data_IF_810232621468
#
_entry.id   IF_810232621468
#
_cell.length_a   1.000
_cell.length_b   1.000
_cell.length_c   1.000
_cell.angle_alpha   90.00
_cell.angle_beta   90.00
_cell.angle_gamma   90.00
#
_symmetry.space_group_name_H-M   'P 1'
#
loop_
_entity.id
_entity.type
_entity.pdbx_description
1 polymer ?
#
# COMPACT_ATOMS: atom_id res chain seq x y z
N UNK A 1 7.82 5.96 43.57
CA UNK A 1 9.24 4.62 43.71
C UNK A 1 8.24 3.41 44.52
N UNK A 2 7.54 2.79 43.72
CA UNK A 2 6.78 1.88 44.37
C UNK A 2 8.22 0.59 44.18
N UNK A 3 8.26 0.18 45.89
CA UNK A 3 9.29 -1.36 46.22
C UNK A 3 8.51 -2.37 45.53
N UNK A 4 9.43 -3.20 44.60
CA UNK A 4 8.91 -3.87 44.13
C UNK A 4 8.89 -5.01 44.96
N UNK A 5 8.22 -5.41 45.51
CA UNK A 5 8.34 -7.62 46.94
C UNK A 5 8.34 -8.19 45.62
N UNK A 6 9.49 -8.63 45.71
CA UNK A 6 10.00 -10.08 45.19
C UNK A 6 9.06 -11.11 44.82
N UNK A 7 8.33 -11.51 44.08
CA UNK A 7 7.15 -12.18 43.86
C UNK A 7 7.40 -13.65 44.07
N UNK A 8 6.90 -14.06 45.44
CA UNK A 8 6.59 -15.56 45.86
C UNK A 8 4.99 -15.07 46.74
N UNK A 9 4.02 -15.40 45.61
CA UNK A 9 2.60 -16.13 45.89
C UNK A 9 2.56 -16.91 46.46
N UNK A 10 2.89 -17.86 46.78
CA UNK A 10 3.27 -19.56 47.45
C UNK A 10 3.04 -19.49 48.36
N UNK A 11 2.32 -18.48 49.69
CA UNK A 11 2.35 -18.64 51.00
C UNK A 11 1.24 -18.87 51.74
N UNK A 12 0.97 -18.66 52.76
CA UNK A 12 -0.48 -18.62 53.64
C UNK A 12 -0.80 -17.38 53.80
N UNK A 13 -2.51 -17.07 53.07
CA UNK A 13 -2.60 -15.95 53.35
C UNK A 13 -2.32 -14.84 54.16
N UNK A 14 -1.52 -14.02 54.21
CA UNK A 14 -1.12 -12.42 54.74
C UNK A 14 -2.28 -12.00 55.20
N UNK A 15 -2.58 -11.37 56.26
CA UNK A 15 -3.69 -10.43 56.68
C UNK A 15 -3.38 -9.12 56.30
N UNK A 16 -2.80 -8.65 55.20
CA UNK A 16 -2.46 -7.42 54.73
C UNK A 16 -3.42 -7.14 53.46
N UNK A 17 -4.19 -6.24 53.60
CA UNK A 17 -4.96 -5.72 52.46
C UNK A 17 -4.32 -4.57 51.65
N UNK A 18 -4.03 -5.76 50.68
CA UNK A 18 -3.28 -4.81 49.68
C UNK A 18 -4.15 -3.64 48.58
N UNK A 19 -3.47 -2.64 48.65
CA UNK A 19 -4.23 -1.53 47.50
C UNK A 19 -4.53 -2.21 46.46
N UNK A 20 -6.31 -2.10 46.21
CA UNK A 20 -6.90 -2.31 44.81
C UNK A 20 -6.13 -1.20 44.09
N UNK A 21 -5.55 -1.86 42.56
CA UNK A 21 -4.70 -0.31 41.73
C UNK A 21 -6.36 -0.31 40.53
N UNK A 22 -6.47 0.83 41.26
CA UNK A 22 -7.74 0.86 39.50
C UNK A 22 -6.95 1.19 38.63
N UNK A 23 -7.30 0.92 37.38
CA UNK A 23 -7.40 0.83 35.70
C UNK A 23 -7.65 2.12 35.26
N UNK A 24 -6.45 3.23 35.15
CA UNK A 24 -6.52 4.57 34.26
C UNK A 24 -7.28 4.58 32.81
N UNK A 25 -8.79 5.21 32.86
CA UNK A 25 -9.34 5.35 32.12
C UNK A 25 -8.81 6.33 30.69
N UNK A 26 -8.87 5.80 29.73
CA UNK A 26 -8.53 6.94 28.18
C UNK A 26 -9.59 7.07 27.25
N UNK A 27 -9.38 8.41 26.85
CA UNK A 27 -10.63 8.38 25.87
C UNK A 27 -10.02 7.75 24.51
N UNK A 28 -10.63 7.03 23.68
CA UNK A 28 -10.19 6.05 22.25
C UNK A 28 -11.96 6.80 21.95
N UNK A 29 -10.93 7.28 20.15
CA UNK A 29 -12.18 7.13 19.25
C UNK A 29 -11.49 6.43 17.87
N UNK A 30 -12.49 5.43 17.58
CA UNK A 30 -11.79 4.59 16.43
C UNK A 30 -12.25 4.95 15.18
N UNK A 31 -11.39 4.29 14.35
CA UNK A 31 -11.39 5.60 12.73
C UNK A 31 -11.88 3.73 12.26
N UNK A 32 -13.16 4.48 11.53
CA UNK A 32 -14.14 3.67 10.91
C UNK A 32 -13.28 3.75 9.12
N UNK A 33 -12.36 4.47 8.63
CA UNK A 33 -12.47 4.91 7.73
C UNK A 33 -12.33 3.57 6.31
N UNK A 34 -12.03 2.34 6.92
CA UNK A 34 -11.81 1.07 6.37
C UNK A 34 -12.71 -0.31 6.97
N UNK A 35 -13.96 0.72 7.32
CA UNK A 35 -15.49 -0.23 7.84
C UNK A 35 -15.27 -0.89 5.90
N UNK A 36 -15.70 -2.17 6.20
CA UNK A 36 -16.40 -2.55 4.75
C UNK A 36 -17.86 -2.54 5.49
N UNK A 37 -19.00 -2.59 4.74
CA UNK A 37 -20.26 -3.15 4.52
C UNK A 37 -20.43 -4.63 4.49
N UNK A 38 -21.54 -4.62 5.64
CA UNK A 38 -21.74 -6.11 5.78
C UNK A 38 -22.18 -7.01 4.47
N UNK A 39 -22.60 -6.59 4.00
CA UNK A 39 -23.17 -7.09 2.32
C UNK A 39 -22.19 -6.76 1.66
N UNK A 40 -21.82 -8.19 0.71
CA UNK A 40 -20.37 -7.80 -0.08
C UNK A 40 -21.42 -8.30 -1.27
N UNK A 41 -20.99 -7.02 -2.41
CA UNK A 41 -21.51 -7.26 -3.76
C UNK A 41 -19.69 -8.11 -4.53
N UNK A 42 -19.73 -9.27 -5.20
CA UNK A 42 -18.77 -9.82 -5.76
C UNK A 42 -18.31 -9.46 -7.10
N UNK A 43 -19.78 -9.30 -7.65
CA UNK A 43 -19.93 -9.28 -9.19
C UNK A 43 -18.86 -7.78 -9.77
N UNK A 44 -18.32 -7.32 -8.67
CA UNK A 44 -17.80 -6.22 -9.33
C UNK A 44 -16.40 -6.25 -9.79
N UNK A 45 -15.71 -5.88 -10.93
CA UNK A 45 -14.51 -6.24 -11.50
C UNK A 45 -13.01 -5.29 -10.91
N UNK A 46 -11.97 -5.02 -11.26
CA UNK A 46 -10.98 -4.19 -10.52
C UNK A 46 -10.82 -3.08 -11.17
N UNK A 47 -11.22 -3.15 -12.50
CA UNK A 47 -11.17 -1.86 -13.36
C UNK A 47 -11.23 -0.41 -12.48
N UNK A 48 -12.59 -0.11 -11.82
CA UNK A 48 -13.07 1.31 -11.02
C UNK A 48 -11.69 1.58 -10.49
N UNK A 49 -11.20 0.58 -9.45
CA UNK A 49 -10.24 0.68 -8.48
C UNK A 49 -9.01 1.63 -9.00
N UNK A 50 -8.41 0.70 -9.67
CA UNK A 50 -7.58 2.34 -10.51
C UNK A 50 -8.22 3.22 -10.99
N UNK A 51 -9.33 3.07 -11.81
CA UNK A 51 -9.40 4.66 -12.41
C UNK A 51 -9.77 5.47 -11.22
N UNK A 52 -10.56 4.94 -10.19
CA UNK A 52 -11.05 5.95 -8.86
C UNK A 52 -9.39 6.26 -8.39
N UNK A 53 -8.51 5.85 -8.27
CA UNK A 53 -7.01 5.85 -7.68
C UNK A 53 -6.43 7.15 -8.92
N UNK A 54 -6.47 6.62 -9.45
CA UNK A 54 -5.57 7.87 -10.73
C UNK A 54 -6.34 9.09 -11.08
N UNK A 55 -7.99 9.26 -10.85
CA UNK A 55 -8.78 10.41 -10.75
C UNK A 55 -8.20 11.08 -9.68
N UNK A 56 -8.28 10.05 -8.28
CA UNK A 56 -8.18 10.80 -6.83
C UNK A 56 -6.64 11.55 -6.64
N UNK A 57 -6.04 10.32 -7.29
CA UNK A 57 -4.34 11.08 -7.12
C UNK A 57 -3.69 12.47 -8.53
N UNK A 58 -4.23 12.30 -9.84
CA UNK A 58 -3.63 12.73 -10.52
C UNK A 58 -3.99 14.91 -10.26
N UNK A 59 -5.07 15.29 -9.55
CA UNK A 59 -4.62 16.20 -9.46
C UNK A 59 -3.45 16.99 -8.91
N UNK A 60 -3.14 16.16 -7.32
CA UNK A 60 -2.13 16.76 -6.51
C UNK A 60 -0.88 16.32 -7.18
N UNK A 61 -0.75 15.48 -7.99
CA UNK A 61 1.20 14.79 -9.18
C UNK A 61 0.59 15.79 -9.74
N UNK A 62 -0.48 16.54 -10.71
CA UNK A 62 -0.43 17.62 -11.65
C UNK A 62 0.31 18.54 -11.08
N UNK A 63 -0.44 19.41 -9.75
CA UNK A 63 -0.01 20.80 -9.29
C UNK A 63 1.16 20.34 -8.91
N UNK A 64 2.12 19.23 -8.35
CA UNK A 64 3.55 19.45 -8.32
C UNK A 64 4.12 19.00 -9.76
N UNK A 65 4.12 18.68 -10.67
CA UNK A 65 4.20 18.27 -11.83
C UNK A 65 4.47 19.99 -12.61
N UNK A 66 3.40 20.53 -12.65
CA UNK A 66 3.06 21.72 -13.01
C UNK A 66 4.24 22.54 -12.24
N UNK A 67 4.42 22.85 -11.20
CA UNK A 67 5.46 24.03 -10.50
C UNK A 67 6.62 23.39 -10.92
N UNK A 68 7.16 21.93 -11.06
CA UNK A 68 8.23 21.47 -11.43
C UNK A 68 9.05 21.62 -12.51
N UNK A 69 7.99 21.26 -13.54
CA UNK A 69 8.94 21.23 -15.03
C UNK A 69 7.78 22.14 -16.00
N UNK A 70 6.67 23.14 -15.64
CA UNK A 70 5.92 24.47 -16.52
C UNK A 70 7.65 25.29 -16.81
N UNK A 71 7.59 25.93 -18.00
CA UNK A 71 8.45 26.36 -18.96
C UNK A 71 9.80 26.10 -18.56
N UNK A 72 10.05 24.36 -18.00
CA UNK A 72 11.38 24.36 -18.16
C UNK A 72 12.08 23.68 -19.27
N UNK A 73 13.58 24.02 -19.72
CA UNK A 73 13.96 23.74 -21.10
C UNK A 73 14.97 23.11 -20.52
N UNK A 74 15.19 22.37 -21.59
CA UNK A 74 16.24 21.46 -21.83
C UNK A 74 16.94 21.52 -23.02
N UNK A 75 18.32 22.03 -23.47
CA UNK A 75 19.27 21.51 -24.66
C UNK A 75 18.05 22.39 -25.63
N UNK A 76 17.45 23.35 -25.23
CA UNK A 76 16.82 24.47 -25.88
C UNK A 76 15.18 23.75 -26.13
N UNK A 77 14.67 22.96 -25.66
CA UNK A 77 13.29 22.17 -26.10
C UNK A 77 12.52 22.54 -24.37
N UNK A 78 11.62 22.96 -24.75
CA UNK A 78 10.48 23.26 -23.71
C UNK A 78 9.65 21.67 -23.51
N UNK A 79 9.45 21.48 -22.41
CA UNK A 79 8.67 20.60 -21.36
C UNK A 79 7.49 20.25 -21.97
N UNK A 80 6.88 19.59 -23.14
CA UNK A 80 5.33 19.75 -23.08
C UNK A 80 4.76 18.81 -21.76
N UNK A 81 3.83 19.12 -21.36
CA UNK A 81 2.74 17.96 -20.67
C UNK A 81 2.09 16.60 -21.67
N UNK A 82 1.92 15.82 -21.49
CA UNK A 82 0.72 14.94 -22.91
C UNK A 82 0.11 14.08 -21.73
N UNK A 83 -1.39 14.37 -21.87
CA UNK A 83 -2.88 13.58 -21.33
C UNK A 83 -2.40 12.13 -21.27
N UNK A 84 -2.06 11.64 -22.65
CA UNK A 84 -1.75 10.25 -22.91
C UNK A 84 -1.01 9.51 -23.45
N UNK A 85 -0.69 8.24 -22.40
CA UNK A 85 1.35 8.35 -23.07
C UNK A 85 1.41 7.78 -24.46
N UNK A 86 0.14 7.24 -25.03
CA UNK A 86 0.54 6.83 -26.70
C UNK A 86 0.54 8.19 -27.42
N UNK A 87 0.04 9.14 -26.45
CA UNK A 87 0.36 10.37 -27.73
C UNK A 87 2.07 10.74 -27.74
N UNK A 88 2.69 10.48 -26.53
CA UNK A 88 4.15 10.96 -26.70
C UNK A 88 4.74 10.74 -27.99
N UNK A 89 5.69 11.60 -28.59
CA UNK A 89 6.16 11.28 -29.60
C UNK A 89 7.98 11.36 -29.22
N UNK A 90 8.73 10.33 -29.94
CA UNK A 90 10.17 10.11 -30.19
C UNK A 90 10.81 11.66 -30.47
N UNK A 91 11.42 12.15 -29.62
CA UNK A 91 12.37 13.14 -29.92
C UNK A 91 11.91 14.28 -29.22
N UNK A 92 10.44 14.41 -29.01
CA UNK A 92 10.08 15.45 -27.81
C UNK A 92 10.01 15.19 -26.70
N UNK A 93 10.51 16.34 -25.81
CA UNK A 93 10.61 16.63 -24.32
C UNK A 93 9.33 16.40 -23.55
N UNK A 94 8.78 15.57 -22.77
CA UNK A 94 7.66 15.77 -22.81
C UNK A 94 7.19 14.87 -20.98
N UNK A 95 6.13 15.13 -20.22
CA UNK A 95 5.99 14.51 -18.59
C UNK A 95 4.86 14.05 -18.87
N UNK A 96 3.69 12.66 -18.29
CA UNK A 96 3.03 12.03 -18.37
C UNK A 96 2.34 11.37 -17.11
N UNK A 97 1.39 11.76 -16.23
CA UNK A 97 0.80 10.99 -15.87
C UNK A 97 0.08 10.02 -15.69
N UNK A 98 0.56 8.60 -14.62
CA UNK A 98 -0.43 7.70 -15.13
C UNK A 98 -0.10 6.60 -13.81
N UNK A 99 -0.54 5.68 -13.97
CA UNK A 99 -0.20 4.49 -13.31
C UNK A 99 0.57 3.80 -13.79
N UNK A 100 1.74 2.89 -13.06
CA UNK A 100 2.85 2.45 -13.35
C UNK A 100 2.38 0.93 -13.00
N UNK A 101 2.88 -0.23 -14.53
CA UNK A 101 2.42 -1.37 -13.82
C UNK A 101 3.89 -1.92 -14.40
N UNK A 102 4.48 -2.80 -13.45
CA UNK A 102 5.59 -3.51 -13.20
C UNK A 102 5.33 -4.93 -13.14
N UNK A 103 6.00 -5.24 -14.40
CA UNK A 103 5.72 -6.69 -14.63
C UNK A 103 7.53 -7.35 -14.47
N UNK A 104 7.07 -8.30 -13.13
CA UNK A 104 8.02 -9.53 -12.69
C UNK A 104 7.86 -10.96 -12.64
N UNK A 105 9.25 -11.33 -13.08
CA UNK A 105 9.77 -12.49 -13.62
C UNK A 105 8.78 -13.52 -12.48
N UNK A 106 8.96 -13.32 -11.74
CA UNK A 106 8.73 -14.08 -9.88
C UNK A 106 7.05 -14.04 -9.13
N UNK A 107 6.82 -12.73 -9.96
CA UNK A 107 4.85 -12.76 -9.62
C UNK A 107 4.24 -14.05 -9.83
N UNK A 108 3.53 -14.63 -8.66
CA UNK A 108 2.98 -15.86 -8.99
C UNK A 108 1.75 -15.47 -9.70
N UNK A 109 1.82 -16.27 -10.96
CA UNK A 109 0.64 -16.72 -12.14
C UNK A 109 -0.42 -17.58 -11.42
N UNK A 110 -1.72 -17.39 -11.33
CA UNK A 110 -2.84 -18.29 -10.97
C UNK A 110 -3.12 -19.23 -12.66
N UNK A 111 -2.51 -18.58 -13.81
CA UNK A 111 -2.82 -19.19 -15.00
C UNK A 111 -1.94 -20.17 -15.34
N UNK A 112 -0.67 -20.49 -14.77
CA UNK A 112 0.40 -21.51 -14.74
C UNK A 112 0.15 -22.38 -13.85
N UNK A 113 -0.24 -21.71 -12.22
CA UNK A 113 -0.73 -22.75 -11.47
C UNK A 113 -1.77 -23.71 -11.94
N UNK A 114 -2.55 -23.09 -12.79
CA UNK A 114 -3.81 -24.20 -12.97
C UNK A 114 -2.95 -24.83 -13.97
N UNK A 115 -2.18 -25.07 -14.86
CA UNK A 115 -1.59 -25.50 -15.86
C UNK A 115 -0.75 -26.59 -15.41
N UNK A 116 -0.14 -26.19 -14.38
CA UNK A 116 0.81 -27.50 -13.88
C UNK A 116 0.28 -28.69 -12.87
N UNK A 117 -0.94 -28.31 -12.80
CA UNK A 117 -2.00 -29.27 -11.64
C UNK A 117 -1.64 -29.08 -10.12
N UNK A 118 -1.02 -28.33 -9.86
CA UNK A 118 -0.52 -27.80 -8.66
C UNK A 118 -1.58 -27.32 -7.49
N UNK A 119 -2.70 -28.02 -7.26
CA UNK A 119 -3.98 -27.64 -6.54
C UNK A 119 -3.57 -27.17 -5.45
N UNK A 120 -2.78 -28.55 -4.52
CA UNK A 120 -2.90 -28.36 -2.93
C UNK A 120 -1.54 -27.95 -2.54
N UNK A 121 -0.52 -27.46 -3.41
CA UNK A 121 0.55 -27.29 -2.13
C UNK A 121 0.29 -25.50 -2.06
N UNK A 122 0.63 -25.26 -0.69
CA UNK A 122 0.63 -23.62 -0.45
C UNK A 122 2.09 -23.10 -1.35
N UNK A 123 1.38 -21.57 -1.98
CA UNK A 123 2.33 -21.21 -2.76
C UNK A 123 3.58 -20.85 -1.96
N UNK A 124 5.21 -21.33 -2.09
CA UNK A 124 6.33 -21.32 -1.48
C UNK A 124 6.32 -19.57 -1.42
N UNK A 125 6.74 -19.72 0.27
CA UNK A 125 7.05 -18.11 0.84
C UNK A 125 7.72 -17.71 0.38
N UNK A 126 7.27 -16.09 -0.41
CA UNK A 126 7.51 -15.37 -1.27
C UNK A 126 8.92 -15.26 -0.74
N UNK A 127 10.20 -15.59 -1.00
CA UNK A 127 11.64 -14.85 -1.20
C UNK A 127 11.55 -13.82 -2.05
N UNK A 128 11.76 -12.74 -1.59
CA UNK A 128 11.73 -11.41 -2.50
C UNK A 128 10.98 -11.41 -4.08
N UNK A 129 10.23 -10.98 -4.06
CA UNK A 129 9.42 -11.40 -5.88
C UNK A 129 10.00 -10.32 -6.59
N UNK A 130 11.00 -9.48 -5.89
CA UNK A 130 11.91 -8.23 -6.53
C UNK A 130 13.64 -9.05 -7.37
N UNK A 131 13.27 -9.41 -8.65
CA UNK A 131 14.75 -9.46 -9.73
C UNK A 131 14.98 -8.24 -10.01
N UNK A 132 16.69 -8.45 -10.39
CA UNK A 132 17.40 -7.33 -10.97
C UNK A 132 17.05 -6.93 -12.32
N UNK A 133 16.16 -7.80 -12.72
CA UNK A 133 15.53 -7.36 -14.46
C UNK A 133 13.83 -7.21 -14.53
N UNK A 134 13.33 -6.20 -13.79
CA UNK A 134 11.59 -5.82 -13.72
C UNK A 134 11.96 -4.92 -14.95
N UNK A 135 10.70 -5.03 -15.94
CA UNK A 135 10.01 -3.95 -16.41
C UNK A 135 9.16 -3.15 -16.23
N UNK A 136 9.58 -2.08 -16.66
CA UNK A 136 8.13 -0.98 -16.26
C UNK A 136 7.46 -1.05 -17.87
N UNK A 137 6.40 -0.98 -17.64
CA UNK A 137 4.86 -0.83 -18.47
C UNK A 137 4.49 0.23 -18.87
#
# INVERSE_FOLDING_TARGET
MAVLEEGNLLHAPSGQNYAALERASTSYKPHETYALEKEKHYQQQFADIYFLRLTKLKPAVEKIASDAWEDFQIAGETVERVDRVLDVRQGKLCWVIGTIYMEMPLKPNILDDISKDHWISAPPHAKNTYHPQETIL
#
